data_IF_673792558962
#
_entry.id   IF_673792558962
#
_cell.length_a   1.000
_cell.length_b   1.000
_cell.length_c   1.000
_cell.angle_alpha   90.00
_cell.angle_beta   90.00
_cell.angle_gamma   90.00
#
_symmetry.space_group_name_H-M   'P 1'
#
loop_
_entity.id
_entity.type
_entity.pdbx_description
1 polymer ?
#
# COMPACT_ATOMS: atom_id res chain seq x y z
N UNK A 1 27.58 20.57 -34.09
CA UNK A 1 27.08 20.38 -32.84
C UNK A 1 27.51 21.31 -31.81
N UNK A 2 26.02 21.40 -31.23
CA UNK A 2 26.26 22.64 -30.28
C UNK A 2 26.46 22.06 -28.68
N UNK A 3 27.82 22.11 -28.22
CA UNK A 3 28.13 21.77 -26.96
C UNK A 3 27.05 22.25 -25.86
N UNK A 4 26.05 21.39 -25.34
CA UNK A 4 25.14 21.86 -24.23
C UNK A 4 26.12 21.57 -22.89
N UNK A 5 26.81 22.54 -22.62
CA UNK A 5 27.71 22.75 -21.04
C UNK A 5 26.61 22.81 -19.97
N UNK A 6 26.36 22.29 -19.39
CA UNK A 6 25.68 21.96 -17.95
C UNK A 6 26.37 21.72 -17.13
N UNK A 7 25.95 22.65 -16.28
CA UNK A 7 26.68 22.51 -14.72
C UNK A 7 26.43 21.22 -13.91
N UNK A 8 27.69 20.93 -13.27
CA UNK A 8 26.90 19.98 -11.75
C UNK A 8 25.75 20.27 -11.11
N UNK A 9 25.47 21.24 -10.75
CA UNK A 9 24.49 21.88 -10.44
C UNK A 9 23.39 22.11 -10.70
N UNK A 10 23.08 22.50 -12.21
CA UNK A 10 21.71 22.12 -13.20
C UNK A 10 21.52 20.69 -12.89
N UNK A 11 22.31 19.69 -13.62
CA UNK A 11 22.31 18.84 -13.78
C UNK A 11 21.69 17.60 -12.80
N UNK A 12 22.07 17.83 -11.32
CA UNK A 12 21.45 17.78 -9.93
C UNK A 12 20.14 18.20 -9.50
N UNK A 13 19.88 19.25 -9.91
CA UNK A 13 18.83 20.18 -9.94
C UNK A 13 17.44 19.21 -10.58
N UNK A 14 17.79 19.05 -12.48
CA UNK A 14 17.22 18.39 -13.26
C UNK A 14 17.16 16.75 -12.94
N UNK A 15 17.86 16.40 -11.77
CA UNK A 15 17.70 14.57 -11.49
C UNK A 15 16.92 14.81 -9.85
N UNK A 16 16.87 15.78 -9.38
CA UNK A 16 15.75 15.90 -8.19
C UNK A 16 14.75 16.22 -8.73
N UNK A 17 14.26 17.12 -9.74
CA UNK A 17 12.94 17.27 -10.22
C UNK A 17 12.56 16.33 -11.21
N UNK A 18 13.19 15.44 -11.90
CA UNK A 18 12.59 14.35 -11.98
C UNK A 18 12.27 12.93 -11.49
N UNK A 19 13.01 13.17 -10.17
CA UNK A 19 12.93 12.00 -9.17
C UNK A 19 11.50 12.13 -8.52
N UNK A 20 11.34 14.07 -8.43
CA UNK A 20 10.49 14.31 -7.73
C UNK A 20 8.70 13.66 -8.44
N UNK A 21 9.09 14.24 -9.61
CA UNK A 21 7.69 14.49 -10.76
C UNK A 21 7.41 12.56 -10.73
N UNK A 22 8.38 11.80 -10.62
CA UNK A 22 7.95 10.37 -10.78
C UNK A 22 7.08 10.18 -9.31
N UNK A 23 7.69 10.29 -8.24
CA UNK A 23 7.37 9.75 -7.20
C UNK A 23 5.91 10.91 -6.83
N UNK A 24 5.41 11.55 -7.37
CA UNK A 24 4.15 12.52 -7.36
C UNK A 24 3.33 11.78 -8.70
N UNK A 25 3.94 10.82 -9.80
CA UNK A 25 2.49 10.43 -10.77
C UNK A 25 2.70 9.06 -10.51
N UNK A 26 3.59 8.80 -9.72
CA UNK A 26 3.34 7.11 -8.66
C UNK A 26 2.69 6.76 -7.56
N UNK A 27 2.76 8.41 -7.08
CA UNK A 27 1.67 8.61 -5.41
C UNK A 27 0.67 7.41 -5.24
N UNK A 28 0.00 7.14 -6.40
CA UNK A 28 -1.04 5.82 -6.73
C UNK A 28 -0.34 4.60 -6.01
N UNK A 29 0.55 4.37 -6.55
CA UNK A 29 1.35 2.99 -6.25
C UNK A 29 1.80 2.86 -4.77
N UNK A 30 1.91 4.03 -4.27
CA UNK A 30 2.80 4.25 -2.84
C UNK A 30 1.00 4.21 -1.64
N UNK A 31 0.36 4.69 -2.23
CA UNK A 31 -1.15 4.60 -1.29
C UNK A 31 -1.73 3.09 -1.73
N UNK A 32 -1.74 2.92 -2.65
CA UNK A 32 -2.26 1.47 -3.23
C UNK A 32 -1.15 0.73 -1.66
N UNK A 33 -0.24 0.66 -1.94
CA UNK A 33 0.78 -0.61 -1.41
C UNK A 33 0.60 -0.16 0.29
N UNK A 34 0.30 1.10 0.47
CA UNK A 34 0.40 1.37 2.16
C UNK A 34 -1.46 0.79 2.64
N UNK A 35 -2.41 0.99 1.63
CA UNK A 35 -3.62 0.84 1.90
C UNK A 35 -3.65 -0.76 1.95
N UNK A 36 -2.99 -1.56 1.04
CA UNK A 36 -3.08 -2.88 0.92
C UNK A 36 -2.07 -3.38 2.72
N UNK A 37 -1.22 -3.03 2.87
CA UNK A 37 -0.42 -3.55 4.30
C UNK A 37 -1.25 -3.03 5.27
N UNK A 38 -2.54 -2.05 5.16
CA UNK A 38 -3.19 -1.86 6.31
C UNK A 38 -4.24 -3.09 6.49
N UNK A 39 -4.85 -2.87 5.19
CA UNK A 39 -5.88 -4.23 5.05
C UNK A 39 -5.22 -5.57 5.89
N UNK A 40 -4.29 -5.90 5.43
CA UNK A 40 -3.30 -7.29 6.07
C UNK A 40 -3.16 -7.06 7.54
N UNK A 41 -2.84 -6.19 7.95
CA UNK A 41 -3.02 -6.09 9.68
C UNK A 41 -4.21 -5.90 10.01
N UNK A 42 -5.34 -5.47 9.40
CA UNK A 42 -6.66 -5.31 10.29
C UNK A 42 -7.34 -6.76 9.69
N UNK A 43 -6.87 -7.54 8.80
CA UNK A 43 -7.14 -8.89 8.43
C UNK A 43 -6.58 -10.09 10.17
N UNK A 44 -5.28 -9.75 9.75
CA UNK A 44 -4.29 -10.44 10.97
C UNK A 44 -5.21 -10.20 12.65
N UNK A 45 -5.40 -9.41 12.81
CA UNK A 45 -5.87 -8.52 14.10
C UNK A 45 -7.40 -9.34 13.97
N UNK A 46 -8.77 -9.40 13.17
CA UNK A 46 -9.41 -10.02 13.18
C UNK A 46 -9.50 -11.55 13.45
N UNK A 47 -8.64 -11.79 12.80
CA UNK A 47 -8.15 -13.40 12.52
C UNK A 47 -8.15 -13.93 14.06
N UNK A 48 -7.28 -13.04 14.57
CA UNK A 48 -6.92 -13.10 15.97
C UNK A 48 -7.68 -13.01 17.04
N UNK A 49 -8.86 -11.74 17.22
CA UNK A 49 -9.66 -12.05 17.89
C UNK A 49 -10.92 -12.91 17.78
N UNK A 50 -10.82 -13.93 16.72
CA UNK A 50 -11.90 -14.50 16.19
C UNK A 50 -11.46 -16.32 16.83
N UNK A 51 -9.98 -16.18 16.48
CA UNK A 51 -9.63 -17.24 17.53
C UNK A 51 -9.83 -17.47 19.11
N UNK A 52 -11.22 -17.43 19.03
CA UNK A 52 -11.67 -17.82 20.86
C UNK A 52 -11.38 -19.43 21.99
N UNK A 53 -10.46 -20.10 20.47
CA UNK A 53 -10.59 -21.42 20.73
C UNK A 53 -11.55 -22.37 21.18
N UNK A 54 -12.99 -21.53 20.87
CA UNK A 54 -14.02 -22.53 20.96
C UNK A 54 -14.59 -22.54 19.81
N UNK A 55 -14.85 -24.34 19.88
CA UNK A 55 -16.30 -25.30 18.46
C UNK A 55 -17.00 -24.53 18.34
N UNK A 56 -17.39 -23.51 17.09
CA UNK A 56 -18.81 -23.31 16.95
C UNK A 56 -19.60 -24.62 15.93
N UNK A 57 -20.87 -24.33 16.38
CA UNK A 57 -21.73 -25.48 16.20
C UNK A 57 -22.26 -25.18 14.86
N UNK A 58 -22.50 -26.24 13.82
CA UNK A 58 -22.99 -26.61 12.39
C UNK A 58 -24.33 -25.41 12.16
N UNK A 59 -24.91 -25.56 13.41
CA UNK A 59 -26.36 -25.10 13.58
C UNK A 59 -26.51 -23.55 13.65
N UNK A 60 -25.17 -22.72 14.78
CA UNK A 60 -24.90 -21.44 14.47
C UNK A 60 -24.11 -20.74 13.69
N UNK A 61 -23.79 -21.51 11.86
CA UNK A 61 -22.73 -21.80 11.13
C UNK A 61 -24.15 -20.93 10.15
N UNK A 62 -24.91 -22.22 10.34
CA UNK A 62 -26.34 -21.65 9.28
C UNK A 62 -27.41 -20.83 9.70
N UNK A 63 -27.23 -20.30 10.87
CA UNK A 63 -27.95 -19.41 11.28
C UNK A 63 -27.81 -17.76 11.07
N UNK A 64 -26.28 -17.77 11.09
CA UNK A 64 -25.27 -16.60 10.52
C UNK A 64 -25.53 -16.49 8.95
N UNK A 65 -25.63 -17.48 8.43
CA UNK A 65 -25.72 -17.49 6.79
C UNK A 65 -26.75 -17.22 6.11
N UNK A 66 -28.07 -17.68 6.77
CA UNK A 66 -29.44 -17.41 6.21
C UNK A 66 -30.16 -16.05 6.38
N UNK A 67 -29.76 -15.42 7.02
CA UNK A 67 -30.27 -13.91 7.78
C UNK A 67 -29.34 -13.08 6.36
#
# INVERSE_FOLDING_TARGET
MESTHISKSELKKLIEEAMINVLIERKDLLEDAVAEAIIDMNLTLSIEAGDTGEYVSEKEIMAKLMD
#
